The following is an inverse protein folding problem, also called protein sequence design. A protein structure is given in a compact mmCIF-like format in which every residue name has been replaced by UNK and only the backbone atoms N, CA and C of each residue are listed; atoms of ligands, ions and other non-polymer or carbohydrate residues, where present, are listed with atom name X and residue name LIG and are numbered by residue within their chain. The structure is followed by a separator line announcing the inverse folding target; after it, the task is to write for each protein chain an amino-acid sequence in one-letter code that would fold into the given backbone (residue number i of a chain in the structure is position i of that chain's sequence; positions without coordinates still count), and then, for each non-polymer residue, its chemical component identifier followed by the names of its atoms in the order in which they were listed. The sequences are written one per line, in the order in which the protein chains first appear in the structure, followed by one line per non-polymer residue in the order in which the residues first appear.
data_IF_869650501794
#
_entry.id   IF_869650501794
#
_cell.length_a   1.000
_cell.length_b   1.000
_cell.length_c   1.000
_cell.angle_alpha   90.00
_cell.angle_beta   90.00
_cell.angle_gamma   90.00
#
_symmetry.space_group_name_H-M   'P 1'
#
loop_
_entity.id
_entity.type
_entity.pdbx_description
1 polymer ?
#
# COMPACT_ATOMS: atom_id res chain seq x y z
N UNK A 1 5.50 21.26 -2.57
CA UNK A 1 6.62 20.33 -3.82
C UNK A 1 6.65 18.93 -3.11
N UNK A 2 6.40 18.36 -4.24
CA UNK A 2 5.94 17.22 -4.26
C UNK A 2 7.23 16.16 -5.04
N UNK A 3 7.47 15.63 -3.68
CA UNK A 3 8.66 14.77 -3.61
C UNK A 3 8.51 13.59 -4.08
N UNK A 4 8.77 13.23 -5.35
CA UNK A 4 8.58 12.24 -6.17
C UNK A 4 9.97 11.31 -5.52
N UNK A 5 10.47 11.36 -4.38
CA UNK A 5 12.01 11.04 -3.80
C UNK A 5 12.00 10.46 -2.43
N UNK A 6 10.82 10.04 -2.22
CA UNK A 6 10.95 9.23 -1.01
C UNK A 6 10.32 7.59 -1.28
N UNK A 7 10.55 7.03 -2.40
CA UNK A 7 9.94 5.61 -2.50
C UNK A 7 11.09 5.10 -3.20
N UNK A 8 11.77 4.08 -2.40
CA UNK A 8 13.19 3.57 -2.82
C UNK A 8 12.69 2.14 -3.74
N UNK A 9 11.20 1.65 -3.79
CA UNK A 9 11.21 0.33 -4.61
C UNK A 9 9.59 0.41 -4.43
N UNK A 10 9.11 0.64 -5.90
CA UNK A 10 7.29 0.77 -5.62
C UNK A 10 6.75 -0.82 -6.60
N UNK A 11 5.87 -1.38 -5.96
CA UNK A 11 5.78 -2.87 -7.22
C UNK A 11 3.78 -2.61 -7.31
N UNK A 12 2.72 -2.29 -8.18
CA UNK A 12 1.55 -2.19 -8.36
C UNK A 12 0.82 -3.68 -8.87
N UNK A 13 0.63 -4.17 -8.05
CA UNK A 13 -0.11 -5.67 -9.13
C UNK A 13 -1.67 -5.91 -9.19
N UNK A 14 -2.18 -5.83 -9.61
CA UNK A 14 -3.88 -6.43 -9.99
C UNK A 14 -4.21 -7.44 -10.62
N UNK A 15 -4.56 -8.04 -9.65
CA UNK A 15 -5.55 -9.51 -9.61
C UNK A 15 -7.13 -9.05 -10.45
N UNK A 16 -6.97 -9.21 -11.63
CA UNK A 16 -8.54 -8.73 -12.30
C UNK A 16 -9.10 -9.76 -12.15
N UNK A 17 -9.23 -11.34 -11.76
CA UNK A 17 -10.33 -12.24 -11.48
C UNK A 17 -10.64 -12.26 -10.12
N UNK A 18 -9.58 -11.69 -9.07
CA UNK A 18 -10.08 -11.47 -7.86
C UNK A 18 -10.77 -9.76 -7.72
N UNK A 19 -10.59 -9.19 -8.83
CA UNK A 19 -11.14 -7.62 -8.83
C UNK A 19 -10.86 -6.48 -7.40
N UNK A 20 -8.80 -7.33 -7.49
CA UNK A 20 -8.29 -6.62 -5.97
C UNK A 20 -6.71 -6.37 -6.78
N UNK A 21 -6.46 -4.54 -5.92
CA UNK A 21 -5.37 -4.51 -6.53
C UNK A 21 -4.75 -4.61 -4.96
N UNK A 22 -2.79 -4.59 -5.56
CA UNK A 22 -1.79 -4.73 -4.47
C UNK A 22 -0.90 -3.58 -4.49
N UNK A 23 -0.40 -2.55 -4.05
CA UNK A 23 0.33 -1.55 -3.75
C UNK A 23 1.56 -1.66 -2.76
N UNK A 24 2.60 -2.00 -3.25
CA UNK A 24 3.96 -2.39 -2.04
C UNK A 24 5.07 -1.42 -2.47
N UNK A 25 5.42 -0.48 -1.73
CA UNK A 25 6.63 0.14 -1.61
C UNK A 25 7.50 0.31 -0.13
N UNK A 26 8.50 0.39 -0.72
CA UNK A 26 9.48 0.99 0.45
C UNK A 26 9.66 2.10 0.64
N UNK A 27 9.74 3.23 1.97
CA UNK A 27 10.02 4.18 2.12
C UNK A 27 11.53 5.03 2.70
N UNK A 28 12.83 5.61 2.05
CA UNK A 28 13.65 5.88 2.36
C UNK A 28 13.98 5.47 4.27
N UNK A 29 13.15 5.80 4.96
CA UNK A 29 13.02 5.69 6.21
C UNK A 29 12.99 4.12 6.54
N UNK A 30 12.98 3.24 5.82
CA UNK A 30 12.69 1.86 6.00
C UNK A 30 11.39 1.31 6.37
N UNK A 31 10.33 2.23 5.90
CA UNK A 31 8.78 1.43 6.47
C UNK A 31 8.52 1.09 4.89
N UNK A 32 7.69 -0.43 5.62
CA UNK A 32 7.39 -0.81 4.08
C UNK A 32 5.55 -0.59 4.38
N UNK A 33 5.50 -0.20 3.24
CA UNK A 33 3.46 0.06 2.91
C UNK A 33 3.27 -1.04 2.31
N UNK A 34 2.24 -1.61 2.64
CA UNK A 34 1.01 -2.78 1.26
C UNK A 34 -0.43 -2.21 1.64
N UNK A 35 -0.69 -1.62 0.84
CA UNK A 35 -2.28 -1.28 0.57
C UNK A 35 -3.31 -1.96 -0.78
N UNK A 36 -3.99 -2.76 0.18
CA UNK A 36 -4.45 -3.78 -0.56
C UNK A 36 -6.05 -2.95 -0.63
N UNK A 37 -6.52 -2.84 -2.16
CA UNK A 37 -7.80 -2.86 -2.52
C UNK A 37 -8.46 -3.94 -3.02
N UNK A 38 -9.60 -3.81 -2.13
CA UNK A 38 -10.78 -5.03 -3.22
C UNK A 38 -12.08 -4.42 -3.30
N UNK A 39 -12.20 -3.83 -4.35
CA UNK A 39 -13.21 -3.58 -5.46
C UNK A 39 -14.41 -4.42 -4.80
N UNK A 40 -14.08 -5.76 -5.19
CA UNK A 40 -15.45 -6.68 -4.67
C UNK A 40 -16.44 -6.59 -3.44
N UNK A 41 -15.72 -5.88 -2.27
CA UNK A 41 -16.04 -5.61 -1.35
C UNK A 41 -16.15 -4.68 -0.57
N UNK A 42 -15.37 -3.69 -1.30
CA UNK A 42 -15.57 -2.39 -1.37
C UNK A 42 -14.52 -1.39 -0.24
N UNK A 43 -13.61 -2.20 0.34
CA UNK A 43 -12.86 -2.56 1.78
C UNK A 43 -10.96 -1.59 1.08
N UNK A 44 -11.24 -1.03 1.79
CA UNK A 44 -9.20 -0.79 1.51
C UNK A 44 -8.76 -1.27 2.72
N UNK A 45 -7.15 -1.74 3.05
CA UNK A 45 -6.52 -1.82 3.95
C UNK A 45 -5.13 -1.12 3.63
N UNK A 46 -4.94 -0.94 4.56
CA UNK A 46 -3.28 -0.08 4.79
C UNK A 46 -2.69 -0.91 5.90
N UNK A 47 -1.57 -1.63 5.45
CA UNK A 47 -0.34 -1.83 6.29
C UNK A 47 0.66 -1.44 6.31
N UNK A 48 1.38 -0.52 7.63
CA UNK A 48 2.63 -0.31 7.57
C UNK A 48 3.23 -0.98 8.53
N UNK A 49 4.83 -1.45 7.99
CA UNK A 49 5.79 -1.85 8.56
C UNK A 49 6.68 -0.98 9.14
N UNK A 50 6.94 -0.29 10.32
CA UNK A 50 7.41 0.65 10.43
C UNK A 50 8.85 0.09 11.38
N UNK A 51 9.85 0.67 11.72
CA UNK A 51 11.05 0.16 12.52
C UNK A 51 10.78 0.98 13.04
N UNK A 52 11.66 0.10 14.48
CA UNK A 52 11.58 0.16 15.61
C UNK A 52 12.26 1.61 16.39
N UNK A 53 11.88 2.40 16.83
CA UNK A 53 12.93 3.92 17.26
C UNK A 53 13.68 3.11 18.39
N UNK A 54 15.19 2.69 18.65
CA UNK A 54 15.84 2.37 19.31
C UNK A 54 15.98 3.23 20.56
N UNK A 55 15.96 4.56 19.73
CA UNK A 55 16.34 5.53 20.88
C UNK A 55 14.95 5.55 22.41
N UNK A 56 14.19 5.45 21.67
CA UNK A 56 12.76 5.30 22.55
C UNK A 56 12.83 3.90 23.73
N UNK A 57 13.54 3.01 23.08
CA UNK A 57 13.32 1.18 23.67
C UNK A 57 12.59 0.41 22.80
N UNK A 58 12.41 0.74 21.64
CA UNK A 58 11.53 0.09 20.53
C UNK A 58 12.71 -0.57 19.96
N UNK A 59 13.19 -2.32 20.22
CA UNK A 59 13.80 -2.95 19.73
C UNK A 59 13.40 -3.74 18.61
N UNK A 60 11.49 -4.15 17.90
CA UNK A 60 11.24 -4.54 17.16
C UNK A 60 10.33 -3.83 16.10
N UNK A 61 10.30 -3.99 14.67
CA UNK A 61 9.24 -3.41 14.25
C UNK A 61 8.24 -3.31 14.84
N UNK A 62 6.95 -2.20 14.12
CA UNK A 62 5.97 -2.02 14.63
C UNK A 62 4.78 -2.51 13.22
N UNK A 63 3.93 -2.75 13.59
CA UNK A 63 2.78 -3.23 12.17
C UNK A 63 1.71 -2.24 12.99
N UNK A 64 1.48 -1.76 12.17
CA UNK A 64 -0.22 -0.83 11.68
C UNK A 64 -1.18 -1.22 10.40
N UNK A 65 -2.72 -1.49 10.86
CA UNK A 65 -3.23 -2.01 9.87
C UNK A 65 -4.38 -1.27 9.75
N UNK A 66 -4.81 -0.48 9.06
CA UNK A 66 -5.67 0.56 8.61
C UNK A 66 -7.37 -0.61 7.99
N UNK A 67 -8.18 -0.19 8.43
CA UNK A 67 -9.30 -1.14 7.53
C UNK A 67 -10.04 0.58 7.38
N UNK A 68 -10.72 0.10 5.68
CA UNK A 68 -11.51 1.44 5.58
C UNK A 68 -12.62 1.34 4.14
N UNK A 69 -13.74 1.49 4.22
CA UNK A 69 -14.83 1.42 3.53
C UNK A 69 -14.44 2.32 2.56
N UNK A 70 -14.24 1.87 1.40
CA UNK A 70 -14.05 2.98 0.08
C UNK A 70 -15.36 2.68 -0.97
N UNK A 71 -15.28 4.32 -1.89
CA UNK A 71 -16.14 3.92 -3.05
C UNK A 71 -14.90 3.75 -3.93
N UNK A 72 -15.97 2.71 -4.86
CA UNK A 72 -15.14 2.47 -6.69
C UNK A 72 -14.99 3.98 -6.93
N UNK A 73 -15.67 4.45 -7.01
CA UNK A 73 -15.11 6.42 -7.74
C UNK A 73 -14.20 6.90 -7.65
N UNK A 74 -13.81 6.44 -5.95
CA UNK A 74 -12.69 7.01 -6.02
C UNK A 74 -11.16 6.45 -6.25
N UNK A 75 -11.02 5.64 -7.28
CA UNK A 75 -10.45 4.57 -7.18
C UNK A 75 -9.94 3.63 -9.05
N UNK A 76 -8.04 4.13 -9.16
CA UNK A 76 -8.90 3.11 -10.42
C UNK A 76 -8.38 1.78 -10.23
N UNK A 77 -9.78 1.27 -11.19
CA UNK A 77 -10.15 -0.33 -11.18
C UNK A 77 -9.01 -0.81 -11.75
N UNK A 78 -9.01 -2.63 -10.77
CA UNK A 78 -8.39 -3.87 -11.19
C UNK A 78 -7.66 -3.97 -12.59
N UNK A 79 -9.00 -3.76 -13.39
CA UNK A 79 -8.62 -4.23 -15.17
C UNK A 79 -7.31 -3.00 -15.99
N UNK A 80 -7.89 -1.32 -14.98
CA UNK A 80 -7.45 -0.60 -15.82
C UNK A 80 -5.44 -0.91 -14.90
N UNK A 81 -6.00 -1.09 -13.65
CA UNK A 81 -4.04 -0.76 -13.19
C UNK A 81 -3.74 -2.32 -13.89
N UNK A 82 -4.04 -3.08 -14.29
CA UNK A 82 -3.80 -4.56 -14.99
C UNK A 82 -2.89 -4.14 -16.27
N UNK A 83 -3.43 -3.19 -17.25
CA UNK A 83 -2.95 -2.33 -18.03
C UNK A 83 -2.07 -1.59 -18.13
N UNK A 84 -1.69 -0.77 -16.87
CA UNK A 84 -0.84 -0.34 -16.38
C UNK A 84 0.70 -0.98 -16.78
N UNK A 85 1.62 0.05 -17.88
CA UNK A 85 2.75 -0.68 -17.90
C UNK A 85 4.20 -0.15 -17.26
N UNK A 86 4.43 -1.10 -16.35
CA UNK A 86 5.90 -0.24 -15.42
C UNK A 86 6.96 -0.66 -16.37
#
# INVERSE_FOLDING_TARGET
MHKGGDVVQENITANVAQDVVTLEFQRNDGTLITQLIDFSREVQILKALVLGEEERGQSQYQVMCFVTHISKEEFISSDAISKLRQ
#
